data_IF_042656724124
#
_entry.id   IF_042656724124
#
_cell.length_a   1.000
_cell.length_b   1.000
_cell.length_c   1.000
_cell.angle_alpha   90.00
_cell.angle_beta   90.00
_cell.angle_gamma   90.00
#
_symmetry.space_group_name_H-M   'P 1'
#
loop_
_entity.id
_entity.type
_entity.pdbx_description
1 polymer ?
#
# COMPACT_ATOMS: atom_id res chain seq x y z
N UNK A 1 -3.35 -23.62 13.80
CA UNK A 1 -4.56 -22.52 14.04
C UNK A 1 -3.48 -21.36 13.23
N UNK A 2 -3.75 -20.69 12.32
CA UNK A 2 -3.45 -19.25 12.23
C UNK A 2 -3.64 -17.92 13.34
N UNK A 3 -2.18 -17.25 13.26
CA UNK A 3 -2.12 -16.52 14.60
C UNK A 3 -2.14 -15.25 13.25
N UNK A 4 -3.41 -14.21 13.68
CA UNK A 4 -3.34 -12.63 13.11
C UNK A 4 -3.07 -11.55 14.21
N UNK A 5 -1.99 -11.13 13.95
CA UNK A 5 -2.03 -9.65 14.59
C UNK A 5 -2.15 -8.37 13.79
N UNK A 6 -3.21 -7.43 14.27
CA UNK A 6 -3.26 -6.08 14.17
C UNK A 6 -2.38 -5.32 14.84
N UNK A 7 -1.54 -4.58 14.01
CA UNK A 7 -0.41 -4.18 14.34
C UNK A 7 -1.40 -2.23 14.35
N UNK A 8 -1.78 -1.92 15.22
CA UNK A 8 -1.95 -0.10 15.13
C UNK A 8 -0.71 0.54 16.16
N UNK A 9 0.12 0.82 14.90
CA UNK A 9 1.20 2.22 14.86
C UNK A 9 0.62 3.86 15.18
N UNK A 10 1.41 4.41 15.76
CA UNK A 10 0.97 5.62 15.41
C UNK A 10 1.76 5.95 14.27
N UNK A 11 0.85 6.15 13.41
CA UNK A 11 1.82 7.24 11.84
C UNK A 11 1.99 8.64 11.75
N UNK A 12 3.18 8.67 11.95
CA UNK A 12 3.34 10.33 11.63
C UNK A 12 3.51 10.51 9.58
N UNK A 13 2.35 11.45 9.56
CA UNK A 13 2.08 11.95 8.18
C UNK A 13 3.58 12.74 7.94
N UNK A 14 4.11 12.30 6.48
CA UNK A 14 5.10 12.64 5.64
C UNK A 14 6.76 12.16 6.38
N UNK A 15 6.42 11.50 6.97
CA UNK A 15 7.67 10.71 7.80
C UNK A 15 7.68 9.00 7.59
N UNK A 16 8.24 8.50 6.33
CA UNK A 16 7.94 7.12 5.95
C UNK A 16 9.29 6.03 6.52
N UNK A 17 10.20 6.96 7.16
CA UNK A 17 11.19 6.74 8.09
C UNK A 17 11.14 6.50 9.07
N UNK A 18 10.31 7.10 9.68
CA UNK A 18 9.74 7.11 11.68
C UNK A 18 8.60 5.95 11.34
N UNK A 19 7.67 5.68 10.65
CA UNK A 19 6.97 5.05 10.26
C UNK A 19 7.12 3.61 10.36
N UNK A 20 8.63 3.10 9.22
CA UNK A 20 8.66 2.09 8.48
C UNK A 20 9.25 1.47 9.59
N UNK A 21 10.40 2.32 10.78
CA UNK A 21 10.94 1.86 12.10
C UNK A 21 10.05 1.59 12.82
N UNK A 22 9.14 1.86 13.33
CA UNK A 22 8.30 1.61 14.27
C UNK A 22 7.20 -0.07 13.38
N UNK A 23 6.91 -0.23 12.69
CA UNK A 23 6.66 -1.20 11.84
C UNK A 23 7.71 -2.43 11.64
N UNK A 24 8.92 -2.30 11.62
CA UNK A 24 10.17 -3.13 11.42
C UNK A 24 9.99 -3.61 12.76
N UNK A 25 9.81 -2.61 13.89
CA UNK A 25 9.97 -2.83 15.40
C UNK A 25 8.66 -4.08 15.64
N UNK A 26 7.42 -3.81 15.30
CA UNK A 26 6.04 -4.57 15.40
C UNK A 26 6.24 -5.96 14.68
N UNK A 27 7.13 -5.72 13.15
CA UNK A 27 7.30 -6.91 13.01
C UNK A 27 8.00 -7.91 13.63
N UNK A 28 8.85 -7.59 14.29
CA UNK A 28 10.59 -8.32 14.98
C UNK A 28 9.45 -8.91 16.36
N UNK A 29 8.52 -8.27 16.89
CA UNK A 29 7.79 -8.48 18.19
C UNK A 29 7.02 -9.65 17.71
N UNK A 30 5.97 -9.23 16.66
CA UNK A 30 5.10 -10.32 15.75
C UNK A 30 6.25 -11.42 15.59
N UNK A 31 7.14 -11.25 15.03
CA UNK A 31 7.89 -12.97 14.80
C UNK A 31 8.56 -13.57 16.33
N UNK A 32 8.60 -13.28 17.00
CA UNK A 32 8.88 -13.49 18.43
C UNK A 32 7.92 -14.36 19.44
N UNK A 33 6.58 -13.89 18.82
CA UNK A 33 4.97 -14.16 19.24
C UNK A 33 4.60 -15.02 18.57
N UNK A 34 5.45 -16.08 17.30
CA UNK A 34 5.11 -16.61 16.12
C UNK A 34 3.66 -16.48 15.86
N UNK A 35 3.84 -15.38 15.43
CA UNK A 35 2.40 -14.49 14.65
C UNK A 35 2.52 -14.85 13.37
N UNK A 36 1.86 -15.73 12.03
CA UNK A 36 1.92 -15.89 11.01
C UNK A 36 1.35 -14.63 10.01
N UNK A 37 0.72 -13.96 10.47
CA UNK A 37 -0.08 -12.65 9.97
C UNK A 37 0.30 -11.71 10.63
N UNK A 38 1.13 -10.28 10.42
CA UNK A 38 1.01 -9.30 10.13
C UNK A 38 0.32 -8.14 9.34
N UNK A 39 -0.73 -7.43 10.22
CA UNK A 39 -1.71 -6.14 9.17
C UNK A 39 -1.69 -5.25 9.75
N UNK A 40 -0.84 -4.28 9.34
CA UNK A 40 -1.03 -2.60 9.22
C UNK A 40 -1.38 -1.78 8.60
N UNK A 41 -2.20 -0.65 8.99
CA UNK A 41 -3.11 0.33 8.53
C UNK A 41 -3.05 0.28 7.46
N UNK A 42 -4.13 1.16 6.41
CA UNK A 42 -4.05 1.70 5.07
C UNK A 42 -2.90 3.00 5.34
N UNK A 43 -2.37 3.08 3.92
CA UNK A 43 -1.01 4.15 3.73
C UNK A 43 -0.27 4.54 5.08
N UNK A 44 0.25 3.16 5.65
CA UNK A 44 1.20 3.39 7.02
C UNK A 44 2.61 3.84 6.89
N UNK A 45 2.52 3.59 5.38
CA UNK A 45 4.30 4.28 5.03
C UNK A 45 4.16 5.50 5.30
N UNK A 46 3.45 6.16 4.09
CA UNK A 46 3.67 8.11 4.20
C UNK A 46 2.76 8.62 5.21
N UNK A 47 1.80 7.78 5.66
CA UNK A 47 0.97 8.64 6.92
C UNK A 47 -0.30 8.89 5.27
N UNK A 48 -1.30 9.95 5.86
CA UNK A 48 -2.61 10.17 5.43
C UNK A 48 -2.69 11.87 5.32
N UNK A 49 -3.79 12.50 4.40
CA UNK A 49 -3.56 14.22 4.20
C UNK A 49 -2.82 14.69 4.04
N UNK A 50 -1.34 14.21 3.04
CA UNK A 50 -0.48 14.67 2.78
C UNK A 50 -0.51 15.90 1.58
N UNK A 51 -1.73 16.10 1.44
CA UNK A 51 -2.20 17.33 0.40
C UNK A 51 -0.57 17.12 -0.94
N UNK A 52 -0.58 18.40 -1.49
CA UNK A 52 0.62 18.43 -2.57
C UNK A 52 1.91 17.84 -2.24
N UNK A 53 2.15 17.04 -0.53
CA UNK A 53 3.33 15.98 -1.11
C UNK A 53 3.45 15.25 -2.16
N UNK A 54 1.86 14.28 -2.20
CA UNK A 54 1.71 13.69 -3.52
C UNK A 54 2.38 13.82 -4.41
N UNK A 55 2.66 15.05 -4.60
CA UNK A 55 3.48 15.60 -6.13
C UNK A 55 4.56 15.71 -5.99
N UNK A 56 5.15 15.41 -5.05
CA UNK A 56 7.09 15.21 -4.65
C UNK A 56 7.50 14.28 -4.89
N UNK A 57 8.61 14.13 -6.31
CA UNK A 57 8.34 12.71 -6.78
C UNK A 57 9.94 12.26 -6.01
N UNK A 58 11.04 12.81 -5.02
CA UNK A 58 11.55 12.56 -4.16
C UNK A 58 10.89 11.73 -2.98
N UNK A 59 9.68 12.19 -2.16
CA UNK A 59 8.99 11.57 -1.31
C UNK A 59 8.09 10.33 -1.97
N UNK A 60 7.86 10.06 -3.28
CA UNK A 60 6.88 8.94 -3.72
C UNK A 60 8.36 8.26 -3.67
N UNK A 61 9.74 8.31 -4.16
CA UNK A 61 10.47 7.07 -4.13
C UNK A 61 11.01 7.12 -3.03
N UNK A 62 11.26 7.89 -1.99
CA UNK A 62 11.25 7.39 -0.95
C UNK A 62 10.51 6.26 0.08
N UNK A 63 8.71 6.71 -0.10
CA UNK A 63 8.11 5.40 0.34
C UNK A 63 7.96 4.32 -0.40
N UNK A 64 8.33 3.78 -1.53
CA UNK A 64 8.17 3.27 -2.50
C UNK A 64 9.73 2.45 -1.88
N UNK A 65 10.80 2.95 -1.59
CA UNK A 65 12.13 2.54 -1.44
C UNK A 65 12.04 1.40 0.15
N UNK A 66 11.08 2.63 1.11
CA UNK A 66 11.08 2.20 2.29
C UNK A 66 10.13 0.82 2.56
N UNK A 67 9.20 0.99 1.38
CA UNK A 67 8.17 -0.54 1.15
C UNK A 67 9.29 -1.84 1.10
N UNK A 68 9.91 -1.83 0.23
CA UNK A 68 11.46 -3.13 -0.54
C UNK A 68 11.64 -3.28 1.13
N UNK A 69 11.86 -2.27 2.46
CA UNK A 69 12.32 -2.99 4.00
C UNK A 69 11.31 -3.61 4.62
N UNK A 70 10.03 -3.44 4.14
CA UNK A 70 9.00 -4.11 4.98
C UNK A 70 9.05 -5.72 4.56
N UNK A 71 9.02 -5.32 2.88
CA UNK A 71 8.84 -6.49 2.08
C UNK A 71 10.31 -7.58 2.55
N UNK A 72 11.75 -6.92 2.54
CA UNK A 72 12.64 -8.15 3.17
C UNK A 72 12.32 -8.47 4.23
N UNK A 73 12.12 -7.58 4.98
CA UNK A 73 11.44 -8.00 6.26
C UNK A 73 10.25 -9.10 6.52
N UNK A 74 9.68 -9.54 5.52
CA UNK A 74 8.62 -10.88 5.65
C UNK A 74 9.72 -12.22 5.52
N UNK A 75 10.25 -12.54 6.03
CA UNK A 75 10.98 -13.75 5.86
C UNK A 75 10.18 -14.32 7.31
N UNK A 76 9.50 -16.18 7.22
CA UNK A 76 8.67 -16.54 7.81
C UNK A 76 7.43 -15.80 8.22
N UNK A 77 6.74 -14.81 7.64
CA UNK A 77 5.74 -14.13 8.51
C UNK A 77 5.24 -13.30 6.98
N UNK A 78 3.79 -13.48 7.22
CA UNK A 78 3.05 -12.87 6.00
C UNK A 78 2.70 -11.23 6.16
N UNK A 79 3.33 -10.14 5.94
CA UNK A 79 3.06 -8.99 5.89
C UNK A 79 2.14 -8.40 4.84
N UNK A 80 0.97 -7.50 6.03
CA UNK A 80 0.24 -7.19 5.08
C UNK A 80 0.28 -5.85 5.41
N UNK A 81 0.33 -4.57 4.13
CA UNK A 81 0.59 -3.13 4.80
C UNK A 81 0.01 -1.97 3.58
N UNK A 82 -0.47 -0.89 3.78
CA UNK A 82 -1.02 0.37 3.44
C UNK A 82 0.40 1.09 2.91
N UNK A 83 0.56 1.26 1.85
CA UNK A 83 1.56 2.16 1.04
C UNK A 83 1.18 2.76 0.11
N UNK A 84 2.02 3.96 -1.26
CA UNK A 84 1.51 4.58 -2.45
C UNK A 84 2.27 3.37 -3.16
N UNK A 85 1.62 3.87 -4.48
CA UNK A 85 2.07 2.86 -5.99
C UNK A 85 2.05 3.80 -6.77
N UNK A 86 3.02 3.49 -7.66
CA UNK A 86 3.26 4.47 -8.35
C UNK A 86 3.60 3.84 -9.52
N UNK A 87 2.72 4.17 -10.62
CA UNK A 87 3.20 3.79 -12.56
C UNK A 87 4.26 4.87 -12.81
N UNK A 88 5.02 4.89 -12.77
CA UNK A 88 6.03 6.11 -13.63
C UNK A 88 5.43 6.24 -15.43
N UNK A 89 5.33 4.90 -15.85
CA UNK A 89 5.05 5.12 -17.37
C UNK A 89 3.74 5.60 -17.93
N UNK A 90 2.70 5.90 -16.86
CA UNK A 90 1.44 6.35 -16.95
C UNK A 90 1.20 7.64 -16.54
N UNK A 91 0.23 8.38 -16.93
CA UNK A 91 0.29 9.74 -16.59
C UNK A 91 -1.45 9.84 -16.64
N UNK A 92 -2.33 10.89 -15.67
CA UNK A 92 -3.31 11.17 -15.74
C UNK A 92 -3.52 12.57 -16.45
N UNK A 93 -4.62 12.42 -17.23
CA UNK A 93 -5.58 13.16 -17.94
C UNK A 93 -4.80 14.57 -17.70
N UNK A 94 -4.64 14.81 -16.29
CA UNK A 94 -4.23 16.22 -16.19
C UNK A 94 -2.01 16.51 -15.84
N UNK A 95 -1.45 15.38 -16.73
CA UNK A 95 -0.28 15.07 -16.79
C UNK A 95 0.79 14.73 -15.56
N UNK A 96 -0.24 14.48 -14.44
CA UNK A 96 0.64 14.11 -13.29
C UNK A 96 0.57 12.80 -13.34
N UNK A 97 1.95 12.30 -12.35
CA UNK A 97 2.36 10.64 -12.69
C UNK A 97 1.12 10.13 -12.25
N UNK A 98 1.01 8.63 -12.67
CA UNK A 98 -0.38 7.86 -11.52
C UNK A 98 0.35 7.51 -10.46
N UNK A 99 -0.36 7.60 -9.50
CA UNK A 99 -0.50 6.87 -8.37
C UNK A 99 -2.09 6.13 -7.46
N UNK A 100 -1.61 5.23 -6.81
CA UNK A 100 -2.58 4.33 -6.03
C UNK A 100 -2.21 4.38 -4.66
N UNK A 101 -3.58 4.60 -4.17
CA UNK A 101 -3.64 3.84 -2.57
C UNK A 101 -3.97 2.32 -2.41
N UNK A 102 -2.59 1.95 -2.36
CA UNK A 102 -2.29 0.34 -2.44
C UNK A 102 -2.17 -0.45 -1.06
N UNK A 103 -2.63 -1.55 -1.25
CA UNK A 103 -2.58 -2.34 0.13
C UNK A 103 -1.28 -3.59 -0.81
N UNK A 104 -0.31 -3.62 0.10
CA UNK A 104 0.68 -4.69 -0.42
C UNK A 104 0.55 -5.66 0.63
N UNK A 105 0.81 -7.49 -0.07
CA UNK A 105 1.21 -8.59 0.74
C UNK A 105 2.56 -8.91 0.70
N UNK A 106 3.13 -9.13 1.36
CA UNK A 106 4.68 -9.94 0.88
C UNK A 106 4.73 -11.33 2.23
N UNK A 107 5.85 -11.85 1.78
CA UNK A 107 6.18 -13.38 2.14
C UNK A 107 6.74 -13.66 1.71
N UNK A 108 8.00 -14.13 2.72
CA UNK A 108 9.48 -14.57 2.50
C UNK A 108 10.02 -13.86 1.15
N UNK A 109 10.22 -12.11 1.56
CA UNK A 109 11.02 -11.66 1.00
C UNK A 109 10.23 -10.84 -0.26
N UNK A 110 9.42 -11.27 -1.00
CA UNK A 110 8.58 -11.40 -2.16
C UNK A 110 7.15 -10.89 -1.96
N UNK A 111 6.49 -10.04 -2.80
CA UNK A 111 5.34 -9.23 -3.10
C UNK A 111 4.40 -11.03 -3.40
N UNK A 112 3.18 -10.78 -2.61
CA UNK A 112 2.12 -11.98 -3.48
C UNK A 112 1.48 -11.02 -4.03
N UNK A 113 1.33 -11.27 -5.34
CA UNK A 113 0.31 -10.48 -6.32
C UNK A 113 -0.71 -11.00 -6.39
N UNK A 114 -1.93 -10.06 -6.81
CA UNK A 114 -3.54 -10.68 -6.89
C UNK A 114 -3.53 -11.32 -7.87
N UNK A 115 -4.36 -12.57 -7.97
CA UNK A 115 -4.22 -13.04 -9.29
C UNK A 115 -4.69 -13.22 -11.02
N UNK A 116 -5.86 -11.74 -10.60
CA UNK A 116 -6.52 -10.94 -11.55
C UNK A 116 -6.00 -9.41 -11.74
N UNK A 117 -5.02 -9.04 -10.79
CA UNK A 117 -4.73 -7.28 -10.57
C UNK A 117 -3.28 -7.70 -12.13
N UNK A 118 -3.29 -6.20 -12.80
CA UNK A 118 -2.19 -6.10 -13.77
C UNK A 118 -0.80 -5.92 -12.26
N UNK A 119 -0.92 -5.21 -11.39
CA UNK A 119 -0.16 -5.42 -10.35
C UNK A 119 -0.08 -6.02 -9.37
N UNK A 120 1.34 -5.98 -8.46
CA UNK A 120 1.82 -6.37 -7.42
C UNK A 120 1.05 -5.95 -6.13
N UNK A 121 -0.38 -5.43 -6.21
CA UNK A 121 -1.19 -4.57 -5.12
C UNK A 121 -2.61 -5.13 -5.65
N UNK A 122 -2.86 -5.05 -4.42
CA UNK A 122 -4.40 -4.63 -4.33
C UNK A 122 -4.52 -2.49 -4.37
N UNK A 123 -5.63 -2.50 -5.44
CA UNK A 123 -5.62 -0.60 -5.53
C UNK A 123 -7.52 -0.46 -4.82
N UNK A 124 -6.77 0.67 -3.90
CA UNK A 124 -8.63 1.16 -3.36
C UNK A 124 -9.98 1.50 -4.30
N UNK A 125 -10.78 1.08 -4.03
CA UNK A 125 -11.48 1.25 -5.02
C UNK A 125 -12.53 2.24 -4.88
N UNK A 126 -12.98 2.20 -3.35
CA UNK A 126 -14.05 3.63 -3.24
C UNK A 126 -13.18 4.48 -2.52
N UNK A 127 -13.24 5.67 -3.00
CA UNK A 127 -12.67 7.16 -2.22
C UNK A 127 -13.45 8.21 -1.32
N UNK A 128 -13.05 8.15 -0.34
CA UNK A 128 -14.06 9.26 0.12
C UNK A 128 -13.30 10.17 -0.28
N UNK A 129 -14.62 11.42 -0.10
CA UNK A 129 -14.71 12.64 -0.50
C UNK A 129 -15.20 13.61 0.20
N UNK A 130 -14.89 13.80 1.46
CA UNK A 130 -16.05 14.83 2.34
C UNK A 130 -14.60 15.41 3.50
N UNK A 131 -14.63 16.46 3.75
CA UNK A 131 -13.85 17.46 4.46
C UNK A 131 -12.37 17.87 3.78
N UNK A 132 -11.51 16.81 4.73
CA UNK A 132 -10.07 17.25 4.09
C UNK A 132 -9.67 16.10 3.01
N UNK A 133 -10.76 14.96 3.62
CA UNK A 133 -10.05 13.74 2.29
C UNK A 133 -10.53 14.37 0.85
N UNK A 134 -9.60 14.04 0.20
CA UNK A 134 -9.63 14.45 -1.73
C UNK A 134 -9.05 13.64 -2.24
N UNK A 135 -9.28 12.02 -2.08
CA UNK A 135 -8.57 10.96 -2.52
C UNK A 135 -8.20 11.30 -3.88
N UNK A 136 -9.66 11.49 -4.62
CA UNK A 136 -9.68 11.38 -5.97
C UNK A 136 -8.51 12.84 -6.62
N UNK A 137 -8.28 13.50 -6.06
CA UNK A 137 -7.53 14.50 -6.73
C UNK A 137 -6.15 14.03 -7.05
N UNK A 138 -5.59 12.69 -5.91
CA UNK A 138 -4.26 12.10 -5.95
C UNK A 138 -3.97 10.86 -6.61
N UNK A 139 -4.92 10.05 -6.57
CA UNK A 139 -5.15 8.69 -6.63
C UNK A 139 -6.24 7.95 -7.91
N UNK A 140 -5.50 7.12 -8.66
CA UNK A 140 -6.33 6.58 -9.42
C UNK A 140 -7.15 5.46 -9.21
N UNK A 141 -8.52 5.35 -8.56
CA UNK A 141 -9.26 4.42 -8.32
C UNK A 141 -9.18 2.91 -8.87
N UNK A 142 -9.05 1.59 -8.59
CA UNK A 142 -9.50 0.38 -8.92
C UNK A 142 -11.03 0.23 -9.94
N UNK A 143 -11.55 1.15 -9.88
CA UNK A 143 -13.18 1.18 -10.85
C UNK A 143 -12.58 1.91 -11.97
N UNK A 144 -11.52 3.19 -11.53
CA UNK A 144 -10.97 3.88 -13.02
C UNK A 144 -10.18 2.95 -13.81
N UNK A 145 -9.53 2.53 -13.27
CA UNK A 145 -8.51 0.96 -13.52
C UNK A 145 -9.62 0.25 -14.90
N UNK A 146 -10.25 -0.23 -14.11
CA UNK A 146 -11.35 -1.25 -14.50
C UNK A 146 -11.88 -0.47 -15.94
N UNK A 147 -12.83 0.50 -15.90
CA UNK A 147 -13.28 1.16 -16.54
C UNK A 147 -12.15 1.46 -18.20
N UNK A 148 -10.42 1.76 -17.69
CA UNK A 148 -9.66 2.30 -18.99
C UNK A 148 -9.18 0.76 -19.72
N UNK A 149 -9.15 -0.36 -18.47
CA UNK A 149 -8.89 -1.84 -19.56
C UNK A 149 -10.17 -1.99 -20.20
N UNK A 150 -11.44 -1.45 -20.37
CA UNK A 150 -12.88 -2.31 -20.44
C UNK A 150 -12.95 -3.74 -20.02
N UNK A 151 -12.88 -3.60 -18.50
CA UNK A 151 -13.41 -4.62 -17.75
C UNK A 151 -14.27 -4.56 -16.93
N UNK A 152 -15.10 -5.87 -16.45
CA UNK A 152 -15.84 -5.62 -15.30
C UNK A 152 -14.79 -5.18 -13.64
N UNK A 153 -15.44 -4.56 -12.99
CA UNK A 153 -14.70 -4.28 -11.63
C UNK A 153 -14.48 -5.71 -11.09
N UNK A 154 -15.76 -7.09 -11.10
CA UNK A 154 -15.24 -8.21 -10.96
C UNK A 154 -14.24 -8.76 -11.28
N UNK A 155 -13.51 -8.78 -12.32
CA UNK A 155 -12.98 -9.38 -12.89
C UNK A 155 -11.27 -8.63 -12.77
N UNK A 156 -10.94 -7.99 -12.32
CA UNK A 156 -9.88 -7.30 -11.61
C UNK A 156 -9.44 -6.96 -10.19
N UNK A 157 -10.74 -7.46 -9.38
CA UNK A 157 -10.88 -7.26 -7.63
C UNK A 157 -10.89 -8.93 -7.34
N UNK A 158 -9.76 -9.46 -7.39
CA UNK A 158 -9.27 -10.73 -6.39
C UNK A 158 -8.92 -10.65 -5.12
N UNK A 159 -8.74 -11.71 -4.80
CA UNK A 159 -8.25 -12.15 -3.61
C UNK A 159 -6.86 -12.20 -3.43
N UNK A 160 -5.59 -12.17 -2.68
CA UNK A 160 -4.76 -12.49 -2.69
C UNK A 160 -4.67 -13.93 -1.42
N UNK A 161 -3.92 -14.76 -2.37
CA UNK A 161 -3.68 -15.68 -1.76
C UNK A 161 -2.29 -16.38 -1.10
N UNK A 162 -2.53 -16.54 0.25
CA UNK A 162 -0.96 -16.54 1.10
C UNK A 162 -0.46 -18.01 1.31
#
# INVERSE_FOLDING_TARGET
MVKICFSQIDVEPSHPDLNVERMLQAINEAKQNNTDIIIFPEMCIPGYLLGDTWEQTAFLKDCLSYGEDIIAASQDICIIFGNIAVDWDKKNTDGRVRKYNALYTAYNGKLIKPEKSPYPFVIKTLFPNYREIDDRRYFFSLQSLATELKLNLNDILSPVKV
#
